data_IF_928289880181
#
_entry.id   IF_928289880181
#
_cell.length_a   1.000
_cell.length_b   1.000
_cell.length_c   1.000
_cell.angle_alpha   90.00
_cell.angle_beta   90.00
_cell.angle_gamma   90.00
#
_symmetry.space_group_name_H-M   'P 1'
#
loop_
_entity.id
_entity.type
_entity.pdbx_description
1 polymer ?
#
# COMPACT_ATOMS: atom_id res chain seq x y z
N UNK A 1 -13.54 -7.20 11.08
CA UNK A 1 -12.91 -5.90 12.09
C UNK A 1 -12.12 -5.11 10.86
N UNK A 2 -12.32 -4.20 10.51
CA UNK A 2 -11.60 -3.38 9.71
C UNK A 2 -11.21 -1.47 9.90
N UNK A 3 -10.74 -2.04 11.36
CA UNK A 3 -9.99 -0.36 12.16
C UNK A 3 -8.34 -0.81 12.19
N UNK A 4 -7.34 -0.36 11.33
CA UNK A 4 -7.51 1.03 10.89
C UNK A 4 -6.36 1.01 9.79
N UNK A 5 -6.22 0.27 8.49
CA UNK A 5 -5.02 1.03 7.59
C UNK A 5 -4.64 2.46 7.05
N UNK A 6 -5.43 3.09 7.37
CA UNK A 6 -5.67 4.31 7.03
C UNK A 6 -4.65 5.23 8.39
N UNK A 7 -5.56 4.91 9.85
CA UNK A 7 -4.80 5.26 10.62
C UNK A 7 -3.74 5.09 11.38
N UNK A 8 -3.02 3.47 10.93
CA UNK A 8 -1.74 3.18 11.22
C UNK A 8 -0.69 3.72 10.37
N UNK A 9 -1.43 4.07 8.78
CA UNK A 9 -0.68 4.66 7.90
C UNK A 9 -0.15 6.61 8.32
N UNK A 10 -1.79 7.07 8.43
CA UNK A 10 -1.54 8.10 8.73
C UNK A 10 -0.13 8.82 9.65
N UNK A 11 0.46 8.05 10.30
CA UNK A 11 1.89 8.25 11.26
C UNK A 11 2.75 8.57 10.57
N UNK A 12 2.68 7.71 9.48
CA UNK A 12 4.01 7.97 7.95
C UNK A 12 3.91 8.85 7.42
N UNK A 13 2.89 9.52 7.26
CA UNK A 13 2.50 11.01 6.25
C UNK A 13 3.50 11.78 6.51
N UNK A 14 3.98 11.91 7.62
CA UNK A 14 4.72 13.28 7.79
C UNK A 14 6.31 13.57 7.52
N UNK A 15 6.57 11.93 6.93
CA UNK A 15 7.95 11.83 6.55
C UNK A 15 8.16 11.82 5.22
N UNK A 16 7.16 12.22 3.89
CA UNK A 16 7.66 11.79 2.49
C UNK A 16 7.73 10.40 2.31
N UNK A 17 7.60 9.25 3.61
CA UNK A 17 8.13 7.90 3.06
C UNK A 17 6.32 7.03 2.85
N UNK A 18 5.18 7.68 2.90
CA UNK A 18 4.72 6.55 2.76
C UNK A 18 4.29 6.35 1.13
N UNK A 19 4.16 7.17 -0.17
CA UNK A 19 4.25 7.06 -1.47
C UNK A 19 5.65 5.89 -1.80
N UNK A 20 6.66 6.54 -0.91
CA UNK A 20 7.72 5.48 -1.50
C UNK A 20 8.03 3.87 -1.21
N UNK A 21 7.18 3.91 0.25
CA UNK A 21 7.32 2.43 0.92
C UNK A 21 5.77 1.78 -0.19
N UNK A 22 4.47 2.84 -0.51
CA UNK A 22 3.63 1.96 -0.88
C UNK A 22 3.94 1.39 -2.38
N UNK A 23 4.63 2.43 -3.58
CA UNK A 23 5.15 2.03 -4.62
C UNK A 23 6.10 0.87 -4.26
N UNK A 24 6.59 0.61 -3.35
CA UNK A 24 8.31 -0.60 -3.31
C UNK A 24 7.16 -2.25 -3.02
N UNK A 25 6.10 -1.43 -1.63
CA UNK A 25 5.48 -3.01 -1.46
C UNK A 25 4.45 -3.22 -2.69
N UNK A 26 4.25 -2.55 -3.51
CA UNK A 26 2.96 -2.62 -4.77
C UNK A 26 4.41 -3.50 -6.08
N UNK A 27 5.80 -2.79 -6.07
CA UNK A 27 6.47 -4.03 -6.54
C UNK A 27 7.30 -5.15 -6.18
N UNK A 28 7.15 -5.21 -5.04
CA UNK A 28 7.36 -6.70 -4.16
C UNK A 28 6.18 -7.70 -4.14
N UNK A 29 4.73 -7.03 -4.09
CA UNK A 29 3.55 -8.00 -4.65
C UNK A 29 3.06 -8.42 -6.12
N UNK A 30 3.40 -7.93 -6.66
CA UNK A 30 3.31 -7.78 -8.28
C UNK A 30 4.05 -7.73 -9.07
N UNK A 31 5.23 -7.42 -9.22
CA UNK A 31 6.62 -7.23 -9.86
C UNK A 31 6.47 -6.04 -10.47
N UNK A 32 7.30 -5.39 -11.29
CA UNK A 32 6.85 -4.37 -13.29
C UNK A 32 6.81 -5.80 -14.26
N UNK A 33 5.73 -5.58 -15.25
CA UNK A 33 5.34 -4.05 -15.19
C UNK A 33 3.74 -3.94 -13.90
N UNK A 34 3.26 -4.92 -13.35
CA UNK A 34 2.11 -4.66 -13.05
C UNK A 34 1.61 -3.64 -11.80
N UNK A 35 2.76 -3.52 -10.96
CA UNK A 35 2.74 -2.75 -10.36
C UNK A 35 2.13 -1.20 -10.66
N UNK A 36 3.30 -0.68 -12.00
CA UNK A 36 2.52 0.25 -12.45
C UNK A 36 1.23 0.36 -12.91
N UNK A 37 0.80 -0.25 -13.70
CA UNK A 37 -0.84 -0.98 -13.47
C UNK A 37 -2.10 -0.48 -12.26
N UNK A 38 -1.72 -1.20 -11.53
CA UNK A 38 -2.51 -1.30 -10.20
C UNK A 38 -2.46 0.04 -9.74
N UNK A 39 -0.99 1.16 -9.75
CA UNK A 39 -0.78 2.35 -9.12
C UNK A 39 -2.06 2.94 -10.24
N UNK A 40 -1.37 2.97 -11.39
CA UNK A 40 -2.66 3.49 -12.68
C UNK A 40 -4.41 3.36 -12.30
N UNK A 41 -4.51 2.49 -11.84
CA UNK A 41 -6.14 1.75 -11.56
C UNK A 41 -6.66 2.19 -10.75
N UNK A 42 -5.28 2.34 -9.62
CA UNK A 42 -6.70 3.08 -8.55
C UNK A 42 -6.69 4.57 -8.32
N UNK A 43 -5.70 4.87 -9.64
CA UNK A 43 -6.08 6.35 -9.72
C UNK A 43 -4.61 7.10 -9.44
N UNK A 44 -3.71 6.79 -10.01
CA UNK A 44 -2.19 7.37 -10.15
C UNK A 44 -1.67 7.54 -8.58
N UNK A 45 -0.71 8.37 -8.78
CA UNK A 45 -0.24 8.92 -7.73
C UNK A 45 -1.01 9.75 -6.62
N UNK A 46 -1.96 10.41 -6.98
CA UNK A 46 -2.42 10.96 -6.19
C UNK A 46 -3.65 9.93 -5.21
N UNK A 47 -3.73 9.14 -5.44
CA UNK A 47 -4.09 7.75 -4.42
C UNK A 47 -3.17 6.97 -3.47
N UNK A 48 -2.29 7.84 -3.91
CA UNK A 48 -0.38 6.39 -3.15
C UNK A 48 -0.32 7.79 -2.26
N UNK A 49 -0.23 9.06 -2.43
CA UNK A 49 0.01 9.40 -1.45
C UNK A 49 -0.98 10.50 -0.42
N UNK A 50 -2.12 9.71 -0.38
CA UNK A 50 -3.31 10.15 0.65
C UNK A 50 -3.75 8.44 0.94
N UNK A 51 -3.24 7.82 2.43
CA UNK A 51 -3.65 6.36 2.69
C UNK A 51 -4.95 6.16 3.10
N UNK A 52 -5.80 7.24 3.25
CA UNK A 52 -7.11 6.69 3.34
C UNK A 52 -7.87 6.56 1.82
N UNK A 53 -7.76 7.43 1.00
CA UNK A 53 -7.64 7.50 -0.56
C UNK A 53 -6.69 5.57 -1.42
N UNK A 54 -5.85 5.41 -0.74
CA UNK A 54 -5.17 4.14 -1.04
C UNK A 54 -6.04 2.81 -0.45
N UNK A 55 -6.47 2.89 0.31
CA UNK A 55 -7.14 1.68 1.21
C UNK A 55 -8.64 1.81 0.39
N UNK A 56 -9.09 2.70 0.44
CA UNK A 56 -10.39 2.95 -0.22
C UNK A 56 -10.68 2.44 -1.76
N UNK A 57 -9.24 2.86 -2.62
CA UNK A 57 -9.41 2.55 -3.59
C UNK A 57 -8.79 0.89 -4.24
N UNK A 58 -7.80 0.55 -3.20
CA UNK A 58 -7.20 -1.08 -3.12
C UNK A 58 -8.45 -1.81 -3.04
N UNK A 59 -9.30 -1.71 -1.72
CA UNK A 59 -10.70 -2.56 -1.75
C UNK A 59 -11.15 -2.35 -2.80
N UNK A 60 -11.72 -1.50 -3.65
CA UNK A 60 -12.56 -1.44 -4.66
C UNK A 60 -11.92 -1.91 -5.58
N UNK A 61 -10.54 -1.72 -6.49
CA UNK A 61 -10.11 -2.72 -7.36
C UNK A 61 -10.12 -4.01 -6.84
N UNK A 62 -9.47 -4.64 -5.75
CA UNK A 62 -9.39 -6.18 -5.23
C UNK A 62 -10.30 -6.78 -4.46
N UNK A 63 -11.38 -6.01 -4.19
CA UNK A 63 -11.90 -6.49 -3.47
C UNK A 63 -11.40 -7.35 -1.78
N UNK A 64 -12.21 -8.93 -1.67
CA UNK A 64 -11.49 -9.80 -0.70
C UNK A 64 -10.27 -9.44 -0.37
N UNK A 65 -9.19 -9.73 -1.71
CA UNK A 65 -7.86 -9.98 -1.87
C UNK A 65 -7.65 -8.13 -1.41
N UNK A 66 -7.64 -7.80 -1.09
CA UNK A 66 -7.36 -6.09 -0.80
C UNK A 66 -6.88 -5.99 0.85
N UNK A 67 -7.17 -7.26 1.86
CA UNK A 67 -6.73 -7.24 2.85
C UNK A 67 -5.56 -7.61 2.98
N UNK A 68 -5.26 -8.51 2.25
CA UNK A 68 -3.78 -9.02 2.51
C UNK A 68 -2.78 -7.78 1.76
N UNK A 69 -2.83 -7.25 0.64
CA UNK A 69 -2.21 -6.03 0.11
C UNK A 69 -2.53 -5.32 1.40
N UNK A 70 -3.15 -4.67 2.23
CA UNK A 70 -2.93 -3.68 3.06
C UNK A 70 -2.32 -4.09 4.33
N UNK A 71 -2.38 -5.38 4.66
CA UNK A 71 -1.74 -5.82 5.34
C UNK A 71 0.22 -6.06 5.52
N UNK A 72 0.43 -6.44 4.16
CA UNK A 72 1.65 -6.23 3.76
C UNK A 72 2.08 -4.60 3.92
N UNK A 73 1.72 -3.66 3.30
CA UNK A 73 1.93 -2.22 3.36
C UNK A 73 2.03 -1.90 4.43
N UNK A 74 0.95 -2.23 5.02
CA UNK A 74 1.30 -2.07 6.61
C UNK A 74 2.57 -2.41 7.41
N UNK A 75 2.38 -3.47 7.80
CA UNK A 75 3.91 -4.36 7.79
C UNK A 75 5.63 -4.01 7.37
N UNK A 76 5.25 -3.39 5.87
CA UNK A 76 6.09 -2.68 5.29
C UNK A 76 6.45 -0.97 5.77
N UNK A 77 5.09 -0.38 6.20
CA UNK A 77 5.70 0.46 6.75
C UNK A 77 6.13 0.75 8.02
N UNK A 78 5.72 -0.14 8.88
CA UNK A 78 6.32 -0.69 10.22
C UNK A 78 7.67 -1.13 10.45
N UNK A 79 8.12 -1.67 9.32
CA UNK A 79 9.79 -1.94 9.16
C UNK A 79 10.10 -2.07 7.75
N UNK A 80 10.81 -0.46 7.21
CA UNK A 80 10.78 -0.24 5.74
C UNK A 80 12.07 -0.94 5.71
N UNK A 81 12.92 -1.16 6.26
CA UNK A 81 14.19 -2.47 6.08
C UNK A 81 14.21 -3.71 6.02
N UNK A 82 13.15 -4.15 6.75
CA UNK A 82 13.11 -5.46 6.46
C UNK A 82 12.17 -5.74 5.19
N UNK A 83 13.22 -6.47 4.11
CA UNK A 83 12.60 -7.76 3.33
C UNK A 83 11.70 -8.74 3.89
N UNK A 84 10.81 -8.34 3.43
CA UNK A 84 9.24 -9.64 4.30
C UNK A 84 9.74 -11.06 3.29
N UNK A 85 10.73 -11.45 3.63
CA UNK A 85 10.97 -12.85 2.47
C UNK A 85 9.77 -13.91 3.48
N UNK A 86 8.94 -14.16 2.52
CA UNK A 86 7.65 -15.34 2.89
C UNK A 86 8.81 -16.19 3.03
N UNK A 87 8.78 -17.00 4.11
CA UNK A 87 9.19 -18.70 4.84
C UNK A 87 8.12 -19.39 4.30
#
# INVERSE_FOLDING_TARGET
>A
MSAEFSSRATVYLHNKDFESIVRSALKDIFGEPLASSVIFQIGGTESIMDPSLFEKKIRLVFGPGADLILDYVAKKLENPRKRIVRK
#
